data_IF_401677328653
#
_entry.id   IF_401677328653
#
_cell.length_a   1.000
_cell.length_b   1.000
_cell.length_c   1.000
_cell.angle_alpha   90.00
_cell.angle_beta   90.00
_cell.angle_gamma   90.00
#
_symmetry.space_group_name_H-M   'P 1'
#
loop_
_entity.id
_entity.type
_entity.pdbx_description
1 polymer ?
#
# COMPACT_ATOMS: atom_id res chain seq x y z
N UNK A 1 15.81 3.23 4.01
CA UNK A 1 15.54 2.10 3.47
C UNK A 1 13.88 1.80 3.29
N UNK A 2 12.90 2.41 3.65
CA UNK A 2 11.42 1.76 2.91
C UNK A 2 11.67 2.22 1.76
N UNK A 3 11.81 3.79 1.43
CA UNK A 3 11.21 3.74 -0.29
C UNK A 3 12.09 2.73 -0.86
N UNK A 4 13.21 2.81 -0.60
CA UNK A 4 14.43 1.66 -1.59
C UNK A 4 13.93 0.59 -1.89
N UNK A 5 13.09 -0.02 -0.60
CA UNK A 5 12.35 -1.79 -1.04
C UNK A 5 11.62 -1.05 -1.75
N UNK A 6 10.44 -0.12 -1.56
CA UNK A 6 9.02 -0.02 -2.09
C UNK A 6 9.82 -0.18 -3.87
N UNK A 7 10.40 0.74 -4.10
CA UNK A 7 10.69 1.07 -5.38
C UNK A 7 11.43 -0.54 -5.99
N UNK A 8 12.09 -1.17 -5.35
CA UNK A 8 12.76 -1.99 -6.06
C UNK A 8 11.30 -3.43 -6.11
N UNK A 9 10.54 -3.26 -5.09
CA UNK A 9 9.16 -4.14 -5.46
C UNK A 9 8.48 -3.39 -6.63
N UNK A 10 7.90 -2.26 -7.04
CA UNK A 10 7.61 -1.47 -8.06
C UNK A 10 8.06 -2.31 -9.06
N UNK A 11 9.71 -1.98 -9.10
CA UNK A 11 10.78 -2.56 -10.76
C UNK A 11 10.29 -4.55 -10.81
N UNK A 12 10.54 -4.98 -9.86
CA UNK A 12 9.68 -6.62 -9.67
C UNK A 12 8.87 -6.48 -9.91
N UNK A 13 7.57 -5.90 -10.07
CA UNK A 13 5.59 -6.34 -10.04
C UNK A 13 5.09 -5.31 -11.28
N UNK A 14 5.55 -5.51 -12.10
CA UNK A 14 5.13 -4.44 -13.48
C UNK A 14 3.69 -4.62 -13.54
N UNK A 15 2.79 -5.51 -12.82
CA UNK A 15 1.83 -5.74 -12.74
C UNK A 15 0.89 -4.80 -12.02
N UNK A 16 1.82 -3.86 -10.64
CA UNK A 16 1.47 -3.58 -9.49
C UNK A 16 1.46 -4.22 -8.36
N UNK A 17 0.88 -3.37 -7.36
CA UNK A 17 1.30 -3.79 -5.83
C UNK A 17 -0.39 -3.69 -5.31
N UNK A 18 -0.45 -4.73 -4.41
CA UNK A 18 -1.49 -4.43 -3.60
C UNK A 18 -1.06 -4.83 -2.02
N UNK A 19 -1.79 -3.82 -1.39
CA UNK A 19 -0.80 -4.23 -0.01
C UNK A 19 -2.15 -3.37 1.03
N UNK A 20 -2.00 -4.16 2.43
CA UNK A 20 -2.90 -4.17 3.64
C UNK A 20 -2.32 -3.00 5.12
N UNK A 21 -2.74 -2.05 5.68
CA UNK A 21 -2.08 -1.53 6.47
C UNK A 21 -3.48 -1.32 7.35
N UNK A 22 -2.64 -1.08 8.44
CA UNK A 22 -4.43 -0.62 9.90
C UNK A 22 -4.05 0.63 9.62
N UNK A 23 -5.69 0.94 9.30
CA UNK A 23 -6.10 2.40 9.28
C UNK A 23 -5.60 3.25 10.56
N UNK A 24 -5.15 3.01 12.14
CA UNK A 24 -4.47 3.55 12.82
C UNK A 24 -3.26 3.78 12.37
N UNK A 25 -2.80 3.40 11.49
CA UNK A 25 -0.92 3.40 11.34
C UNK A 25 -0.89 4.64 10.10
N UNK A 26 -1.20 6.06 10.84
CA UNK A 26 -1.28 7.13 9.93
C UNK A 26 -0.18 7.46 9.40
N UNK A 27 1.68 7.05 9.73
CA UNK A 27 2.50 6.99 9.41
C UNK A 27 2.56 6.63 7.77
N UNK A 28 2.48 5.23 7.88
CA UNK A 28 2.35 4.16 6.56
C UNK A 28 0.92 4.36 6.19
N UNK A 29 0.02 4.59 6.48
CA UNK A 29 -0.61 5.82 4.86
C UNK A 29 -0.17 6.17 4.73
N UNK A 30 0.15 7.51 5.21
CA UNK A 30 1.06 8.85 4.52
C UNK A 30 2.17 8.38 3.86
N UNK A 31 3.04 7.30 4.01
CA UNK A 31 3.96 6.97 3.38
C UNK A 31 3.63 5.70 1.71
N UNK A 32 2.23 5.20 1.89
CA UNK A 32 2.49 4.38 0.84
C UNK A 32 1.38 5.77 -0.10
N UNK A 33 0.42 6.46 0.67
CA UNK A 33 -0.13 7.56 -0.47
C UNK A 33 1.21 8.76 -1.28
N UNK A 34 2.07 9.20 -0.13
CA UNK A 34 3.20 9.51 -0.78
C UNK A 34 4.10 8.46 -2.37
N UNK A 35 3.88 7.28 -1.90
CA UNK A 35 4.66 6.75 -3.18
C UNK A 35 3.45 6.06 -4.18
N UNK A 36 2.42 6.82 -4.19
CA UNK A 36 1.60 7.01 -5.43
C UNK A 36 0.25 5.55 -5.22
N UNK A 37 0.34 5.10 -4.33
CA UNK A 37 -0.26 4.09 -3.79
C UNK A 37 -1.79 5.15 -3.69
N UNK A 38 -2.95 4.32 -4.36
CA UNK A 38 -4.19 4.99 -3.96
C UNK A 38 -5.16 4.06 -3.39
N UNK A 39 -6.27 5.02 -2.38
CA UNK A 39 -7.02 3.60 -1.53
C UNK A 39 -7.71 3.27 -2.73
N UNK A 40 -8.21 1.46 -1.92
CA UNK A 40 -8.78 0.98 -2.75
C UNK A 40 -10.33 0.62 -1.82
N UNK A 41 -10.29 0.50 -0.59
CA UNK A 41 -10.85 -0.74 0.16
C UNK A 41 -10.69 -0.27 1.66
N UNK A 42 -12.40 -0.19 2.06
CA UNK A 42 -11.62 -0.27 3.94
C UNK A 42 -12.30 -1.73 4.50
N UNK A 43 -11.61 -3.29 5.06
CA UNK A 43 -11.65 -4.37 5.37
C UNK A 43 -11.11 -4.43 7.06
N UNK A 44 -11.57 -4.93 7.59
CA UNK A 44 -11.38 -5.44 8.93
C UNK A 44 -10.22 -6.51 8.80
N UNK A 45 -9.57 -6.22 9.86
CA UNK A 45 -8.22 -7.45 9.85
C UNK A 45 -8.94 -8.95 10.63
N UNK A 46 -8.67 -9.64 10.26
CA UNK A 46 -9.54 -11.14 10.46
C UNK A 46 -8.28 -11.41 11.69
N UNK A 47 -7.24 -10.88 12.23
CA UNK A 47 -6.10 -11.51 13.27
C UNK A 47 -6.35 -10.68 14.38
N UNK A 48 -6.94 -9.49 14.55
CA UNK A 48 -6.68 -8.65 15.28
C UNK A 48 -8.03 -7.95 15.65
N UNK A 49 -9.21 -7.81 14.65
CA UNK A 49 -10.42 -7.33 14.23
C UNK A 49 -10.53 -5.95 14.18
N UNK A 50 -9.16 -5.23 13.81
CA UNK A 50 -8.90 -3.94 13.56
C UNK A 50 -9.60 -3.37 12.37
N UNK A 51 -9.44 -1.59 11.99
CA UNK A 51 -9.69 -1.46 10.83
C UNK A 51 -8.48 -1.87 10.13
N UNK A 52 -8.21 -2.10 9.00
CA UNK A 52 -7.51 -1.84 7.74
C UNK A 52 -7.58 -1.16 6.56
N UNK A 53 -7.06 -0.79 5.88
CA UNK A 53 -6.44 -0.24 4.26
C UNK A 53 -6.07 -0.67 4.02
N UNK A 54 -6.65 -1.10 2.04
CA UNK A 54 -6.12 -1.58 0.85
C UNK A 54 -5.86 -0.78 0.09
N UNK A 55 -4.46 -0.26 0.11
CA UNK A 55 -4.48 0.32 -1.42
C UNK A 55 -3.81 -0.72 -2.60
N UNK A 56 -3.78 -0.01 -3.66
CA UNK A 56 -2.91 -0.55 -4.85
C UNK A 56 -1.98 0.76 -5.43
N UNK A 57 -0.93 0.06 -6.31
CA UNK A 57 -0.57 0.80 -7.16
C UNK A 57 0.10 0.52 -8.86
N UNK A 58 -0.24 0.82 -9.57
CA UNK A 58 -0.01 0.16 -10.77
C UNK A 58 0.12 1.23 -11.36
N UNK A 59 1.83 0.68 -12.13
CA UNK A 59 2.57 1.08 -12.97
C UNK A 59 1.76 2.03 -14.62
N UNK A 60 2.16 3.82 -14.60
CA UNK A 60 1.37 3.88 -15.80
C UNK A 60 1.92 3.43 -17.08
N UNK A 61 0.82 3.09 -17.46
CA UNK A 61 0.50 2.45 -19.27
C UNK A 61 1.62 3.30 -20.16
N UNK A 62 2.46 3.75 -20.17
CA UNK A 62 3.35 4.49 -21.18
C UNK A 62 3.10 4.12 -22.85
#
# INVERSE_FOLDING_TARGET
>A
MGSALLEKAKTICPTGLKLHTLQENIRACAFYEKHEFQFSNMSTNKINSQPNVEYYWLPELI
#
